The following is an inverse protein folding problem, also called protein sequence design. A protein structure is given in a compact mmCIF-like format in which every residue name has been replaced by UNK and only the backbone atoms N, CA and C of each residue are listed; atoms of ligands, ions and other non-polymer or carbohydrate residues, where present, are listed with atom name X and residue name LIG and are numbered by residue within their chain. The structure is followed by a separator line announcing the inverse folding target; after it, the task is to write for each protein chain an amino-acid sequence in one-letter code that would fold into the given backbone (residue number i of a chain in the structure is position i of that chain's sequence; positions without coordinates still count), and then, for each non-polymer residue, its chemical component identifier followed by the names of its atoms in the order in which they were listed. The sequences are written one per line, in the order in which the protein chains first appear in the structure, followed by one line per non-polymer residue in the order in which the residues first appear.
data_IF_795243720698
#
_entry.id   IF_795243720698
#
_cell.length_a   1.000
_cell.length_b   1.000
_cell.length_c   1.000
_cell.angle_alpha   90.00
_cell.angle_beta   90.00
_cell.angle_gamma   90.00
#
_symmetry.space_group_name_H-M   'P 1'
#
loop_
_entity.id
_entity.type
_entity.pdbx_description
1 polymer ?
#
# COMPACT_ATOMS: atom_id res chain seq x y z
N UNK A 1 17.99 2.03 -5.26
CA UNK A 1 16.17 1.64 -4.62
C UNK A 1 15.59 3.24 -5.43
N UNK A 2 14.89 2.78 -5.62
CA UNK A 2 14.21 3.64 -6.33
C UNK A 2 13.12 4.74 -5.28
N UNK A 3 13.35 5.87 -5.06
CA UNK A 3 12.98 7.02 -3.96
C UNK A 3 11.54 6.93 -4.09
N UNK A 4 10.74 7.15 -2.79
CA UNK A 4 9.30 6.97 -2.65
C UNK A 4 8.70 8.25 -3.51
N UNK A 5 9.35 9.25 -3.54
CA UNK A 5 8.88 10.46 -4.16
C UNK A 5 8.07 11.15 -2.77
N UNK A 6 6.60 12.18 -3.30
CA UNK A 6 5.56 12.55 -1.53
C UNK A 6 4.73 11.41 -1.62
N UNK A 7 4.60 12.05 -0.52
CA UNK A 7 3.52 11.17 0.63
C UNK A 7 2.33 11.88 0.41
N UNK A 8 0.92 10.73 0.37
CA UNK A 8 0.01 11.23 -0.50
C UNK A 8 -0.40 12.40 0.48
N UNK A 9 -0.15 12.24 1.36
CA UNK A 9 -0.23 13.95 2.95
C UNK A 9 0.01 15.10 2.23
N UNK A 10 0.97 14.91 1.44
CA UNK A 10 2.08 16.16 1.21
C UNK A 10 1.92 16.91 -0.47
N UNK A 11 0.28 15.85 -0.85
CA UNK A 11 0.11 16.37 -1.96
C UNK A 11 -0.84 17.38 -2.45
N UNK A 12 -0.89 18.58 -2.81
CA UNK A 12 -1.79 19.69 -2.77
C UNK A 12 -2.53 19.77 -4.38
N UNK A 13 -3.44 20.41 -4.81
CA UNK A 13 -3.57 20.83 -5.91
C UNK A 13 -3.05 21.50 -6.31
N UNK A 14 -2.76 21.12 -8.02
CA UNK A 14 -1.81 21.65 -9.20
C UNK A 14 -0.49 21.03 -9.03
N UNK A 15 0.24 20.19 -7.92
CA UNK A 15 1.06 19.33 -8.06
C UNK A 15 1.49 18.53 -9.23
N UNK A 16 2.57 18.79 -9.59
CA UNK A 16 2.67 17.40 -10.77
C UNK A 16 3.65 16.73 -9.79
N UNK A 17 3.27 15.04 -9.65
CA UNK A 17 4.09 14.50 -9.16
C UNK A 17 4.69 13.08 -9.48
N UNK A 18 5.71 12.57 -9.11
CA UNK A 18 6.63 11.12 -9.68
C UNK A 18 6.88 10.38 -8.41
N UNK A 19 6.10 9.27 -8.07
CA UNK A 19 5.84 8.93 -6.79
C UNK A 19 5.78 7.49 -6.66
N UNK A 20 6.22 6.77 -5.84
CA UNK A 20 5.78 5.45 -5.86
C UNK A 20 4.62 5.08 -4.94
N UNK A 21 3.55 4.05 -4.83
CA UNK A 21 2.35 3.38 -4.28
C UNK A 21 1.77 2.22 -4.44
N UNK A 22 1.78 2.27 -3.52
CA UNK A 22 0.74 0.58 -3.38
C UNK A 22 -0.38 0.66 -4.14
N UNK A 23 -0.75 -0.16 -5.06
CA UNK A 23 -2.34 -0.17 -5.55
C UNK A 23 -3.58 -1.14 -4.89
N UNK A 24 -4.48 -0.50 -4.24
CA UNK A 24 -5.43 -0.93 -3.29
C UNK A 24 -7.09 -1.57 -4.14
N UNK A 25 -6.84 -0.91 -5.38
CA UNK A 25 -8.09 -1.59 -5.99
C UNK A 25 -7.83 -0.59 -7.43
N UNK A 26 -8.60 -1.40 -8.33
CA UNK A 26 -8.15 -1.26 -9.92
C UNK A 26 -9.13 -1.24 -10.76
N UNK A 27 -9.73 -0.45 -11.32
CA UNK A 27 -11.26 -0.95 -12.08
C UNK A 27 -10.54 -0.34 -13.75
N UNK A 28 -11.05 -1.10 -14.97
CA UNK A 28 -11.45 -0.51 -16.30
C UNK A 28 -12.65 -0.37 -16.47
N UNK A 29 -13.34 1.58 -16.63
CA UNK A 29 -14.69 1.71 -16.68
C UNK A 29 -14.44 2.32 -18.44
N UNK A 30 -16.21 2.89 -18.53
CA UNK A 30 -16.38 3.19 -19.85
C UNK A 30 -16.95 4.58 -19.42
N UNK A 31 -16.36 5.74 -20.14
CA UNK A 31 -16.82 7.17 -19.64
C UNK A 31 -18.34 7.12 -20.52
N UNK A 32 -18.38 8.32 -20.46
CA UNK A 32 -20.10 8.36 -21.12
C UNK A 32 -20.00 8.64 -22.90
N UNK A 33 -18.57 9.04 -23.05
CA UNK A 33 -18.55 9.33 -24.23
C UNK A 33 -17.89 7.84 -25.21
N UNK A 34 -17.96 6.94 -24.45
CA UNK A 34 -17.73 5.38 -24.80
C UNK A 34 -16.43 5.43 -24.72
N UNK A 35 -15.35 6.14 -24.44
CA UNK A 35 -13.85 5.51 -24.63
C UNK A 35 -13.65 5.09 -22.65
N UNK A 36 -12.75 4.04 -23.03
CA UNK A 36 -12.43 3.47 -21.80
C UNK A 36 -12.03 4.13 -20.88
N UNK A 37 -11.30 4.42 -19.33
CA UNK A 37 -10.79 4.93 -18.54
C UNK A 37 -10.54 4.45 -17.59
N UNK A 38 -9.41 4.22 -16.95
CA UNK A 38 -8.64 3.30 -16.21
C UNK A 38 -8.93 4.16 -14.54
N UNK A 39 -9.68 3.71 -13.48
CA UNK A 39 -9.74 4.06 -11.91
C UNK A 39 -8.89 2.72 -10.89
N UNK A 40 -7.78 3.75 -10.39
CA UNK A 40 -6.67 3.09 -9.32
C UNK A 40 -7.43 3.62 -8.12
N UNK A 41 -6.87 3.61 -7.04
CA UNK A 41 -6.99 3.81 -5.76
C UNK A 41 -5.44 3.32 -5.34
N UNK A 42 -4.82 4.30 -4.95
CA UNK A 42 -3.26 4.07 -4.89
C UNK A 42 -3.13 4.33 -2.98
N UNK A 43 -2.46 3.66 -2.41
CA UNK A 43 -2.28 4.00 -1.13
C UNK A 43 -0.37 3.83 -1.14
N UNK A 44 -0.18 5.20 0.28
CA UNK A 44 1.05 4.93 1.12
C UNK A 44 0.86 4.79 2.45
N UNK A 45 2.29 5.04 3.32
CA UNK A 45 1.59 4.95 4.43
C UNK A 45 0.80 6.20 5.28
N UNK A 46 0.41 7.03 4.78
CA UNK A 46 0.08 8.26 4.98
C UNK A 46 -1.54 8.57 4.47
N UNK A 47 -2.16 7.41 3.77
CA UNK A 47 -3.22 7.63 3.02
C UNK A 47 -3.51 6.78 1.99
N UNK A 48 -4.40 6.80 1.15
CA UNK A 48 -5.27 6.80 0.20
C UNK A 48 -5.39 7.80 -0.37
N UNK A 49 -5.61 7.63 -2.14
CA UNK A 49 -5.73 8.81 -3.23
C UNK A 49 -6.61 7.94 -4.13
N UNK A 50 -7.64 8.56 -5.00
CA UNK A 50 -8.27 7.97 -6.35
C UNK A 50 -7.16 8.69 -7.11
N UNK A 51 -6.86 7.62 -8.40
CA UNK A 51 -6.24 8.08 -9.18
C UNK A 51 -7.45 7.83 -11.00
N UNK A 52 -7.06 8.33 -11.79
CA UNK A 52 -8.02 8.44 -13.24
C UNK A 52 -6.72 8.51 -14.37
N UNK A 53 -6.59 7.27 -15.10
CA UNK A 53 -5.97 6.90 -16.49
C UNK A 53 -7.14 7.35 -17.63
N UNK A 54 -6.91 8.25 -18.00
CA UNK A 54 -7.58 8.97 -19.61
C UNK A 54 -7.55 8.14 -20.82
N UNK A 55 -5.68 8.30 -21.07
CA UNK A 55 -4.95 8.07 -22.08
C UNK A 55 -4.45 6.69 -22.19
N UNK A 56 -4.84 5.43 -22.93
CA UNK A 56 -4.58 4.17 -23.16
C UNK A 56 -4.34 3.37 -21.83
N UNK A 57 -5.18 4.15 -21.55
CA UNK A 57 -6.33 3.75 -19.82
C UNK A 57 -6.00 1.89 -19.75
N UNK A 58 -6.29 0.87 -20.64
CA UNK A 58 -6.41 -0.52 -20.94
C UNK A 58 -5.17 -0.87 -20.92
N UNK A 59 -4.07 -0.35 -21.61
CA UNK A 59 -2.79 -1.04 -21.90
C UNK A 59 -2.31 -0.57 -20.85
N UNK A 60 -2.27 0.62 -20.35
CA UNK A 60 -1.41 1.11 -18.69
C UNK A 60 -1.50 0.77 -17.28
N UNK A 61 -3.06 -0.39 -17.53
CA UNK A 61 -3.19 -0.75 -16.51
C UNK A 61 -3.02 -2.57 -16.55
N UNK A 62 -2.65 -3.07 -17.75
CA UNK A 62 -2.46 -4.19 -17.58
C UNK A 62 -1.61 -4.97 -17.29
N UNK A 63 -1.71 -6.04 -16.77
CA UNK A 63 -1.14 -7.08 -15.77
C UNK A 63 -0.41 -6.08 -14.22
N UNK A 64 -1.52 -4.93 -13.99
CA UNK A 64 -1.24 -4.53 -13.00
C UNK A 64 -2.60 -4.80 -11.73
N UNK A 65 -2.10 -5.12 -10.87
CA UNK A 65 -3.20 -6.11 -9.53
C UNK A 65 -2.89 -4.75 -8.04
N UNK A 66 -4.07 -5.28 -7.63
CA UNK A 66 -4.18 -4.99 -6.23
C UNK A 66 -3.13 -5.59 -5.33
N UNK A 67 -2.34 -4.94 -4.37
CA UNK A 67 -0.80 -5.36 -3.98
C UNK A 67 0.05 -4.83 -4.87
N UNK A 68 0.46 -5.03 -6.12
CA UNK A 68 1.59 -4.30 -6.79
C UNK A 68 1.73 -2.67 -6.11
N UNK A 69 3.15 -2.55 -5.87
CA UNK A 69 3.50 -1.29 -6.15
C UNK A 69 4.25 -0.89 -7.75
N UNK A 70 3.77 0.41 -7.75
CA UNK A 70 3.38 1.18 -9.10
C UNK A 70 4.25 2.45 -8.77
N UNK A 71 4.56 2.70 -9.81
CA UNK A 71 5.69 4.21 -10.12
C UNK A 71 4.15 4.86 -10.97
N UNK A 72 3.65 6.14 -10.27
CA UNK A 72 2.72 6.85 -10.68
C UNK A 72 3.66 8.17 -11.17
N UNK A 73 3.40 8.96 -12.37
CA UNK A 73 3.53 10.18 -12.86
C UNK A 73 1.89 10.96 -13.14
N UNK A 74 1.94 11.84 -12.32
CA UNK A 74 0.36 12.23 -12.15
C UNK A 74 0.40 13.96 -12.00
N UNK A 75 -0.73 14.59 -12.54
CA UNK A 75 -0.88 16.07 -11.64
C UNK A 75 -1.92 15.93 -10.66
N UNK A 76 -2.07 16.28 -9.41
CA UNK A 76 -2.79 16.29 -8.47
C UNK A 76 -4.13 17.51 -9.05
N UNK A 77 -5.38 17.15 -8.83
CA UNK A 77 -6.54 18.48 -8.67
C UNK A 77 -7.68 18.26 -8.03
N UNK A 78 -8.42 18.54 -8.09
CA UNK A 78 -9.52 18.45 -7.03
C UNK A 78 -10.88 18.78 -8.20
N UNK A 79 -11.40 17.32 -7.88
CA UNK A 79 -12.81 17.28 -8.34
C UNK A 79 -14.11 17.30 -7.10
N UNK A 80 -15.35 18.32 -7.40
CA UNK A 80 -16.21 17.84 -6.06
C UNK A 80 -15.95 17.76 -4.63
N UNK A 81 -14.54 18.64 -4.16
CA UNK A 81 -14.17 19.17 -3.27
C UNK A 81 -13.15 17.85 -2.83
N UNK A 82 -12.61 17.20 -3.61
CA UNK A 82 -12.07 15.63 -3.71
C UNK A 82 -10.30 15.78 -4.16
N UNK A 83 -9.43 15.85 -3.74
CA UNK A 83 -8.05 15.67 -4.57
C UNK A 83 -8.28 13.95 -5.00
N UNK A 84 -7.66 14.34 -6.34
CA UNK A 84 -7.40 13.56 -6.94
C UNK A 84 -6.62 13.19 -8.10
N UNK A 85 -5.87 11.98 -8.47
CA UNK A 85 -4.82 12.21 -9.10
C UNK A 85 -5.10 12.01 -10.91
N UNK A 86 -4.90 13.04 -12.15
CA UNK A 86 -4.98 12.79 -13.47
C UNK A 86 -3.60 12.24 -13.50
N UNK A 87 -3.75 10.57 -13.91
CA UNK A 87 -2.60 9.84 -13.44
C UNK A 87 -2.09 10.24 -15.47
N UNK A 88 -0.73 10.54 -16.17
CA UNK A 88 -0.30 10.85 -17.29
C UNK A 88 0.94 9.01 -17.54
N UNK A 89 1.22 8.66 -16.37
CA UNK A 89 1.67 7.04 -16.21
C UNK A 89 1.37 6.56 -15.45
N UNK A 90 1.55 5.13 -15.44
CA UNK A 90 1.76 4.06 -14.26
C UNK A 90 2.67 3.47 -14.49
N UNK A 91 3.48 2.54 -14.01
CA UNK A 91 4.29 1.62 -14.33
C UNK A 91 4.37 1.04 -13.42
N UNK A 92 4.43 -0.56 -13.18
CA UNK A 92 4.72 -1.64 -12.07
C UNK A 92 6.24 -1.62 -12.06
N UNK A 93 6.38 -1.94 -10.31
CA UNK A 93 7.97 -1.42 -9.77
C UNK A 93 7.85 -3.06 -9.29
N UNK A 94 9.36 -3.80 -9.08
CA UNK A 94 9.41 -4.36 -8.37
C UNK A 94 9.34 -4.16 -7.02
N UNK A 95 8.92 -4.75 -6.18
CA UNK A 95 9.01 -4.72 -4.46
C UNK A 95 10.35 -4.58 -4.15
N UNK A 96 11.55 -5.15 -4.47
CA UNK A 96 12.47 -5.39 -4.29
C UNK A 96 13.57 -4.13 -4.58
N UNK A 97 13.50 -3.24 -5.32
CA UNK A 97 13.49 -1.96 -5.78
C UNK A 97 13.03 -0.92 -4.86
N UNK A 98 12.34 -0.91 -4.35
CA UNK A 98 11.37 0.03 -3.21
C UNK A 98 11.38 0.00 -2.00
N UNK A 99 11.44 1.20 -0.76
CA UNK A 99 11.37 1.12 0.56
C UNK A 99 9.73 0.62 0.68
N UNK A 100 9.36 -1.03 0.80
CA UNK A 100 7.96 -0.99 1.52
C UNK A 100 7.44 -0.43 2.71
N UNK A 101 8.21 -0.07 3.47
CA UNK A 101 7.95 0.36 4.94
C UNK A 101 7.27 1.84 4.32
N UNK A 102 7.84 2.81 3.74
CA UNK A 102 7.03 3.76 3.00
C UNK A 102 5.53 3.72 2.12
N UNK A 103 5.33 2.40 2.65
CA UNK A 103 4.09 2.38 1.52
C UNK A 103 2.67 1.63 2.34
N UNK A 104 3.31 1.19 3.60
CA UNK A 104 2.22 0.34 4.13
C UNK A 104 2.14 1.04 5.96
N UNK A 105 0.71 1.19 6.24
CA UNK A 105 0.71 2.09 7.66
C UNK A 105 1.48 1.48 8.38
N UNK A 106 2.21 2.00 9.00
CA UNK A 106 3.10 1.53 10.10
C UNK A 106 2.83 1.60 11.55
N UNK A 107 2.32 0.90 12.82
CA UNK A 107 2.17 1.63 14.03
C UNK A 107 3.03 2.19 14.56
N UNK A 108 2.82 3.64 14.83
CA UNK A 108 3.76 4.12 15.83
C UNK A 108 4.67 3.73 17.09
N UNK A 109 4.02 2.91 17.57
CA UNK A 109 4.31 2.03 18.77
C UNK A 109 5.95 0.91 18.10
N UNK A 110 7.15 0.73 19.07
CA UNK A 110 7.99 0.28 18.90
C UNK A 110 7.61 -1.21 18.46
N UNK A 111 7.96 -1.64 17.51
CA UNK A 111 7.51 -3.17 17.14
C UNK A 111 8.37 -4.19 18.43
N UNK A 112 9.79 -3.95 18.71
CA UNK A 112 10.42 -4.93 19.96
C UNK A 112 9.42 -4.84 21.03
N UNK A 113 8.56 -3.51 21.90
CA UNK A 113 7.89 -3.68 22.87
C UNK A 113 6.97 -4.42 22.54
N UNK A 114 5.80 -3.98 21.26
CA UNK A 114 4.78 -4.95 21.41
C UNK A 114 5.12 -6.22 20.88
N UNK A 115 6.33 -6.88 20.54
CA UNK A 115 6.71 -8.29 20.81
C UNK A 115 6.87 -9.07 21.85
N UNK A 116 7.42 -7.85 22.84
CA UNK A 116 7.49 -8.38 24.19
C UNK A 116 6.48 -8.30 24.66
N UNK A 117 4.86 -7.18 24.78
CA UNK A 117 4.22 -7.58 25.10
C UNK A 117 3.03 -9.10 24.98
N UNK A 118 3.33 -9.20 23.68
CA UNK A 118 2.67 -10.18 23.44
C UNK A 118 3.18 -11.89 23.59
N UNK A 119 4.63 -11.93 23.71
CA UNK A 119 5.46 -12.72 24.57
C UNK A 119 4.69 -13.34 26.20
N UNK A 120 4.68 -11.84 27.04
CA UNK A 120 4.14 -11.74 27.71
C UNK A 120 2.77 -12.38 28.05
N UNK A 121 2.08 -11.69 27.50
CA UNK A 121 0.65 -12.79 27.44
C UNK A 121 0.40 -13.85 26.73
N UNK A 122 0.88 -14.35 25.97
CA UNK A 122 1.15 -15.85 25.84
C UNK A 122 1.61 -16.68 26.80
N UNK A 123 2.69 -16.12 27.58
CA UNK A 123 3.45 -17.06 29.07
C UNK A 123 2.16 -16.92 29.81
N UNK A 124 1.36 -16.00 29.82
CA UNK A 124 -0.09 -15.76 30.82
C UNK A 124 -1.04 -16.62 30.52
N UNK A 125 -1.01 -17.48 29.16
CA UNK A 125 -2.16 -18.37 29.18
C UNK A 125 -2.20 -19.96 29.75
N UNK A 126 -2.85 -19.94 30.48
CA UNK A 126 -3.41 -20.73 31.60
C UNK A 126 -3.50 -22.39 31.02
N UNK A 127 -4.03 -22.44 29.49
CA UNK A 127 -3.91 -23.80 29.30
C UNK A 127 -2.52 -24.10 28.35
N UNK A 128 -2.15 -24.90 28.96
CA UNK A 128 -0.85 -25.67 28.55
C UNK A 128 -0.89 -25.27 27.01
N UNK A 129 -1.74 -26.48 26.78
CA UNK A 129 -1.94 -27.07 25.54
C UNK A 129 -1.67 -25.68 23.85
N UNK A 130 -2.53 -24.82 24.80
CA UNK A 130 -2.08 -23.44 23.75
C UNK A 130 -1.46 -22.60 23.94
N UNK A 131 -0.68 -22.68 25.19
CA UNK A 131 0.81 -22.28 25.11
C UNK A 131 1.48 -22.68 24.24
N UNK A 132 1.66 -24.19 24.60
CA UNK A 132 2.67 -24.56 23.64
C UNK A 132 2.22 -24.75 21.97
N UNK A 133 1.24 -24.39 21.97
CA UNK A 133 1.01 -24.18 20.47
C UNK A 133 2.17 -23.11 19.90
N UNK A 134 1.49 -22.04 20.57
CA UNK A 134 1.64 -20.47 19.95
C UNK A 134 3.48 -20.39 20.42
N UNK A 135 4.04 -21.02 20.72
CA UNK A 135 5.37 -21.20 21.27
C UNK A 135 5.67 -21.98 20.24
N UNK A 136 5.48 -23.31 20.03
CA UNK A 136 5.83 -23.88 18.70
C UNK A 136 5.60 -23.56 17.34
N UNK A 137 4.68 -22.44 17.01
CA UNK A 137 4.36 -21.79 15.64
C UNK A 137 5.57 -20.82 15.48
N UNK A 138 5.37 -20.10 16.65
CA UNK A 138 6.77 -18.85 16.60
C UNK A 138 8.39 -19.14 16.66
N UNK A 139 8.11 -21.04 16.73
CA UNK A 139 9.38 -21.38 16.80
C UNK A 139 10.26 -21.10 15.32
N UNK A 140 8.86 -21.98 14.55
CA UNK A 140 9.51 -22.02 12.98
C UNK A 140 10.19 -21.04 12.15
N UNK A 141 10.88 -21.51 11.35
CA UNK A 141 11.73 -20.10 10.79
C UNK A 141 11.18 -19.34 10.47
N UNK A 142 11.17 -18.28 10.22
CA UNK A 142 10.76 -17.10 9.41
C UNK A 142 9.25 -16.66 9.96
N UNK A 143 8.43 -17.36 10.75
CA UNK A 143 6.73 -17.21 11.31
C UNK A 143 7.07 -15.84 11.90
N UNK A 144 8.00 -15.63 12.80
CA UNK A 144 8.42 -14.33 13.95
C UNK A 144 8.85 -13.44 12.87
N UNK A 145 9.56 -13.07 11.70
CA UNK A 145 9.98 -12.35 10.91
C UNK A 145 8.47 -11.89 10.24
N UNK A 146 8.00 -12.75 9.99
CA UNK A 146 6.84 -12.17 9.03
C UNK A 146 5.62 -12.11 9.96
N UNK A 147 5.30 -12.03 11.11
CA UNK A 147 4.22 -12.01 11.80
C UNK A 147 4.61 -10.25 12.24
N UNK A 148 6.08 -9.68 12.62
CA UNK A 148 6.14 -8.50 12.97
C UNK A 148 6.19 -7.64 11.66
N UNK A 149 6.35 -7.80 10.55
CA UNK A 149 6.18 -7.43 9.35
C UNK A 149 4.60 -7.27 8.56
N UNK A 150 3.54 -8.17 8.88
CA UNK A 150 2.65 -8.09 8.62
C UNK A 150 2.27 -6.43 9.27
N UNK A 151 1.12 -6.04 8.08
CA UNK A 151 0.68 -4.85 8.26
C UNK A 151 -0.56 -5.28 9.40
N UNK A 152 -0.61 -4.29 9.94
CA UNK A 152 -1.72 -3.97 10.58
C UNK A 152 -3.30 -4.50 10.17
N UNK A 153 -4.69 -4.98 10.23
CA UNK A 153 -5.65 -5.18 9.61
C UNK A 153 -6.84 -3.83 10.13
#
# INVERSE_FOLDING_TARGET
MIPKGRFISEIGEGDRIKAVFLISERRLLTARNGKPYGKVIVSDKTGEILGLIWEDAQEQISGITPGDVVGIRATAESYESRLQLRVEKITKLSEKDVDFASLIPTTSRDMASMMVEFEQAAAGIKNTYLRTLIERIFEREGVRDSFMKAPAA
#
